data_IF_004238632652
#
_entry.id   IF_004238632652
#
_cell.length_a   1.000
_cell.length_b   1.000
_cell.length_c   1.000
_cell.angle_alpha   90.00
_cell.angle_beta   90.00
_cell.angle_gamma   90.00
#
_symmetry.space_group_name_H-M   'P 1'
#
loop_
_entity.id
_entity.type
_entity.pdbx_description
1 polymer ?
#
# COMPACT_ATOMS: atom_id res chain seq x y z
N UNK A 1 15.06 2.53 -6.28
CA UNK A 1 14.45 2.45 -7.54
C UNK A 1 13.46 1.55 -7.35
N UNK A 2 13.78 0.42 -7.39
CA UNK A 2 12.45 -0.33 -7.50
C UNK A 2 11.92 -0.35 -6.27
N UNK A 3 11.63 -0.20 -4.84
CA UNK A 3 11.17 0.24 -3.50
C UNK A 3 10.04 1.27 -3.98
N UNK A 4 10.51 2.24 -4.60
CA UNK A 4 9.64 3.43 -4.89
C UNK A 4 8.67 3.04 -6.13
N UNK A 5 9.34 2.50 -6.90
CA UNK A 5 7.97 2.03 -7.97
C UNK A 5 6.94 1.05 -7.64
N UNK A 6 7.51 0.09 -6.64
CA UNK A 6 6.60 -0.55 -6.47
C UNK A 6 5.77 -0.26 -5.26
N UNK A 7 5.88 0.32 -4.14
CA UNK A 7 5.37 1.41 -3.40
C UNK A 7 4.19 2.76 -3.85
N UNK A 8 4.30 3.10 -5.00
CA UNK A 8 3.51 3.79 -5.32
C UNK A 8 2.95 3.54 -6.86
N UNK A 9 3.70 3.16 -7.57
CA UNK A 9 2.83 2.40 -8.87
C UNK A 9 2.25 1.07 -8.69
N UNK A 10 2.89 0.23 -7.73
CA UNK A 10 2.34 -1.44 -8.01
C UNK A 10 3.07 -1.68 -8.85
N UNK A 11 4.13 -1.94 -9.42
CA UNK A 11 5.18 -2.30 -9.78
C UNK A 11 5.29 -3.72 -9.38
N UNK A 12 4.31 -4.50 -10.56
CA UNK A 12 4.29 -6.49 -9.88
C UNK A 12 6.04 -6.84 -10.22
N UNK A 13 5.96 -6.50 -11.48
CA UNK A 13 7.60 -6.86 -11.97
C UNK A 13 9.05 -6.14 -10.90
N UNK A 14 8.62 -4.94 -10.22
CA UNK A 14 9.65 -5.01 -8.96
C UNK A 14 9.38 -5.76 -7.88
N UNK A 15 8.47 -5.94 -7.50
CA UNK A 15 7.88 -7.18 -6.36
C UNK A 15 8.64 -8.26 -6.50
N UNK A 16 8.42 -8.83 -7.78
CA UNK A 16 9.38 -9.61 -8.12
C UNK A 16 10.85 -9.94 -8.21
N UNK A 17 11.23 -8.92 -8.82
CA UNK A 17 12.83 -8.78 -8.42
C UNK A 17 13.46 -8.88 -7.59
N UNK A 18 12.47 -7.65 -6.57
CA UNK A 18 13.08 -7.86 -5.32
C UNK A 18 13.24 -9.04 -4.39
N UNK A 19 12.17 -9.80 -4.69
CA UNK A 19 12.24 -11.15 -4.21
C UNK A 19 13.16 -12.23 -4.49
N UNK A 20 13.27 -12.04 -6.00
CA UNK A 20 14.29 -12.78 -6.59
C UNK A 20 15.74 -12.91 -5.81
N UNK A 21 16.06 -11.96 -5.39
CA UNK A 21 17.20 -11.69 -4.76
C UNK A 21 17.49 -12.55 -3.34
N UNK A 22 16.60 -13.35 -3.05
CA UNK A 22 16.76 -13.70 -1.63
C UNK A 22 16.06 -15.18 -2.51
N UNK A 23 15.57 -15.54 -3.60
CA UNK A 23 14.77 -16.63 -4.15
C UNK A 23 13.01 -16.37 -3.43
N UNK A 24 12.64 -16.32 -4.29
CA UNK A 24 10.71 -16.59 -4.69
C UNK A 24 10.76 -17.51 -3.19
N UNK A 25 10.56 -18.90 -2.90
CA UNK A 25 10.29 -19.51 -1.79
C UNK A 25 10.69 -19.44 -0.43
N UNK A 26 12.05 -18.35 -0.31
CA UNK A 26 12.77 -17.74 0.79
C UNK A 26 11.89 -16.81 0.78
N UNK A 27 11.64 -16.14 0.05
CA UNK A 27 10.69 -14.28 0.19
C UNK A 27 9.33 -14.51 0.96
N UNK A 28 8.86 -15.27 0.02
CA UNK A 28 7.73 -15.93 0.68
C UNK A 28 7.19 -16.53 2.43
N UNK A 29 8.16 -17.35 2.28
CA UNK A 29 8.68 -18.03 3.50
C UNK A 29 8.73 -16.74 4.81
N UNK A 30 9.28 -16.25 4.29
CA UNK A 30 9.97 -14.49 5.15
C UNK A 30 8.65 -13.87 5.18
N UNK A 31 8.21 -13.56 4.18
CA UNK A 31 7.09 -12.84 4.49
C UNK A 31 5.89 -13.81 5.55
N UNK A 32 5.42 -14.77 5.33
CA UNK A 32 4.80 -15.64 6.48
C UNK A 32 5.51 -16.00 7.56
N UNK A 33 6.82 -16.01 7.96
CA UNK A 33 7.41 -15.50 8.87
C UNK A 33 7.23 -14.23 10.03
N UNK A 34 7.30 -13.01 8.96
CA UNK A 34 6.90 -11.93 9.43
C UNK A 34 5.84 -11.98 9.92
N UNK A 35 4.63 -12.27 9.33
CA UNK A 35 3.34 -12.35 9.69
C UNK A 35 3.18 -12.69 11.10
N UNK A 36 3.57 -14.07 11.08
CA UNK A 36 3.42 -14.99 12.72
C UNK A 36 4.29 -13.94 13.83
N UNK A 37 5.14 -13.69 13.66
CA UNK A 37 5.99 -12.27 14.16
C UNK A 37 5.11 -11.60 14.56
N UNK A 38 4.15 -10.61 13.85
CA UNK A 38 3.24 -9.88 13.93
C UNK A 38 1.74 -9.96 14.47
N UNK A 39 1.63 -11.73 14.87
CA UNK A 39 0.61 -12.44 15.52
C UNK A 39 -0.65 -12.30 14.03
N UNK A 40 -0.39 -12.26 12.68
CA UNK A 40 -1.34 -12.06 12.17
C UNK A 40 -1.94 -14.04 11.83
N UNK A 41 -2.70 -14.08 12.47
CA UNK A 41 -3.29 -15.62 12.60
C UNK A 41 -3.99 -15.96 11.19
N UNK A 42 -4.94 -14.76 10.74
CA UNK A 42 -5.65 -15.05 9.87
C UNK A 42 -5.33 -14.12 8.33
N UNK A 43 -3.88 -14.27 7.67
CA UNK A 43 -3.21 -14.13 6.84
C UNK A 43 -2.17 -14.93 6.39
N UNK A 44 -2.16 -15.17 5.03
CA UNK A 44 -1.24 -15.81 4.57
C UNK A 44 -0.49 -15.11 3.17
N UNK A 45 0.86 -15.29 2.53
CA UNK A 45 1.40 -14.88 1.45
C UNK A 45 1.57 -15.74 0.73
N UNK A 46 1.20 -16.05 -0.87
CA UNK A 46 1.62 -16.96 -1.47
C UNK A 46 2.55 -16.25 -2.34
N UNK A 47 2.40 -15.04 -2.37
CA UNK A 47 3.28 -14.47 -3.95
C UNK A 47 3.66 -12.81 -3.13
N UNK A 48 4.67 -12.39 -3.48
CA UNK A 48 5.23 -10.91 -3.20
C UNK A 48 4.79 -9.84 -4.06
N UNK A 49 3.88 -10.12 -4.58
CA UNK A 49 2.93 -8.84 -5.42
C UNK A 49 1.42 -8.50 -5.27
N UNK A 50 0.52 -10.01 -4.62
CA UNK A 50 -1.08 -9.94 -4.16
C UNK A 50 -1.49 -10.42 -5.86
N UNK A 51 -0.78 -11.24 -6.61
CA UNK A 51 -1.67 -11.66 -7.43
C UNK A 51 -2.62 -12.92 -7.02
N UNK A 52 -4.29 -12.98 -7.39
CA UNK A 52 -4.89 -13.93 -7.11
C UNK A 52 -4.36 -15.26 -6.99
N UNK A 53 -4.38 -15.74 -6.09
CA UNK A 53 -3.99 -17.47 -4.99
C UNK A 53 -5.16 -17.58 -4.14
N UNK A 54 -5.71 -18.75 -4.10
CA UNK A 54 -6.60 -18.77 -2.39
C UNK A 54 -5.45 -18.84 -1.78
N UNK A 55 -4.36 -18.91 -1.38
CA UNK A 55 -3.88 -19.16 -0.30
C UNK A 55 -3.05 -17.83 -0.05
N UNK A 56 -3.44 -16.92 -0.97
CA UNK A 56 -3.29 -15.29 -0.68
C UNK A 56 -4.14 -14.32 -0.19
N UNK A 57 -4.64 -14.51 1.23
CA UNK A 57 -5.39 -14.03 1.76
C UNK A 57 -4.70 -13.13 3.36
N UNK A 58 -5.55 -11.97 3.13
CA UNK A 58 -5.62 -11.38 4.69
C UNK A 58 -7.09 -10.83 4.95
N UNK A 59 -6.95 -9.99 6.15
CA UNK A 59 -8.55 -9.25 7.05
C UNK A 59 -7.61 -7.97 7.00
N UNK A 60 -9.02 -7.11 7.05
CA UNK A 60 -9.03 -5.55 7.49
C UNK A 60 -7.78 -5.07 8.53
N UNK A 61 -8.55 -5.68 10.00
CA UNK A 61 -7.38 -5.92 11.06
C UNK A 61 -6.42 -6.35 10.77
N UNK A 62 -5.79 -6.84 10.38
CA UNK A 62 -4.46 -7.97 9.92
C UNK A 62 -3.06 -7.03 8.77
N UNK A 63 -4.18 -6.57 8.20
CA UNK A 63 -3.48 -5.75 7.35
C UNK A 63 -3.41 -3.92 8.26
N UNK A 64 -4.46 -3.76 8.37
CA UNK A 64 -4.26 -2.60 9.49
C UNK A 64 -2.50 -2.71 10.34
N UNK A 65 -2.48 -3.93 10.87
CA UNK A 65 -1.27 -3.98 11.47
C UNK A 65 0.31 -3.89 10.81
N UNK A 66 0.15 -4.77 9.75
CA UNK A 66 1.28 -4.66 8.99
C UNK A 66 1.73 -2.84 8.79
N UNK A 67 0.30 -2.44 8.26
CA UNK A 67 0.30 -1.01 8.12
C UNK A 67 0.71 0.32 9.06
N UNK A 68 0.68 -0.56 10.43
CA UNK A 68 0.63 0.18 11.52
C UNK A 68 2.27 -0.36 11.78
N UNK A 69 2.97 -0.99 11.41
CA UNK A 69 4.42 -1.36 11.63
C UNK A 69 5.07 -1.05 10.52
N UNK A 70 4.81 -0.92 9.04
CA UNK A 70 5.19 -0.59 8.23
C UNK A 70 5.24 1.63 8.42
N UNK A 71 4.26 1.81 9.08
CA UNK A 71 4.03 3.55 8.93
C UNK A 71 5.18 4.38 10.37
N UNK A 72 5.60 3.16 11.01
CA UNK A 72 6.85 3.88 12.20
C UNK A 72 8.31 3.53 11.54
N UNK A 73 8.05 3.55 10.44
CA UNK A 73 9.50 3.42 9.38
C UNK A 73 9.89 5.14 8.66
N UNK A 74 10.43 5.93 9.04
CA UNK A 74 10.20 7.34 8.52
C UNK A 74 10.95 7.21 6.86
N UNK A 75 11.16 6.26 6.57
CA UNK A 75 11.31 6.41 5.70
C UNK A 75 11.22 5.49 4.48
N UNK A 76 10.17 4.62 4.90
CA UNK A 76 8.97 3.80 4.19
C UNK A 76 7.60 4.84 3.77
N UNK A 77 7.43 6.01 4.83
CA UNK A 77 6.26 7.07 5.08
C UNK A 77 6.85 7.88 4.09
N UNK A 78 7.87 8.45 3.75
CA UNK A 78 8.89 9.09 2.61
C UNK A 78 8.02 8.92 1.22
N UNK A 79 8.36 7.58 1.15
CA UNK A 79 8.21 6.96 0.13
C UNK A 79 6.95 6.93 -0.49
N UNK A 80 6.12 6.55 0.36
CA UNK A 80 4.37 6.33 0.21
C UNK A 80 3.79 7.48 -0.13
N UNK A 81 4.53 8.53 0.58
CA UNK A 81 3.74 9.96 0.81
C UNK A 81 4.37 10.98 -0.66
N UNK A 82 4.70 10.27 -1.54
CA UNK A 82 5.11 10.90 -2.46
C UNK A 82 3.73 10.25 -3.59
N UNK A 83 3.29 11.18 -4.44
CA UNK A 83 2.46 10.71 -5.59
C UNK A 83 2.83 10.12 -6.70
N UNK A 84 4.37 10.57 -6.86
CA UNK A 84 5.14 10.45 -8.11
C UNK A 84 6.76 9.51 -7.44
N UNK A 85 7.09 9.48 -8.70
CA UNK A 85 8.46 8.88 -8.55
C UNK A 85 9.16 8.97 -10.04
N UNK A 86 10.43 8.43 -9.89
CA UNK A 86 11.46 7.98 -11.56
C UNK A 86 11.89 7.25 -11.17
N UNK A 87 12.15 6.62 -12.47
CA UNK A 87 13.38 4.93 -12.41
C UNK A 87 14.66 5.03 -13.16
N UNK A 88 15.39 5.03 -13.46
CA UNK A 88 16.59 5.18 -14.18
C UNK A 88 16.54 3.91 -14.71
N UNK A 89 17.23 3.45 -16.12
CA UNK A 89 18.19 2.17 -16.75
C UNK A 89 19.21 2.45 -16.09
N UNK A 90 20.38 1.55 -15.78
CA UNK A 90 21.66 0.94 -14.83
C UNK A 90 22.44 2.26 -15.82
N UNK A 91 22.54 2.46 -17.03
CA UNK A 91 23.40 3.48 -17.66
C UNK A 91 23.07 4.83 -17.85
N UNK A 92 22.01 5.37 -16.64
CA UNK A 92 21.21 6.43 -16.34
C UNK A 92 20.73 7.08 -17.68
N UNK A 93 20.55 6.40 -19.33
CA UNK A 93 20.18 6.90 -20.70
C UNK A 93 18.53 6.94 -20.86
N UNK A 94 17.94 6.07 -19.84
CA UNK A 94 16.43 5.97 -20.31
C UNK A 94 15.60 6.17 -18.72
N UNK A 95 14.72 7.02 -18.65
CA UNK A 95 14.26 7.50 -17.62
C UNK A 95 12.51 7.58 -17.99
N UNK A 96 12.06 7.00 -16.82
CA UNK A 96 10.89 6.53 -16.60
C UNK A 96 9.70 6.61 -15.17
N UNK A 97 8.82 8.20 -15.52
CA UNK A 97 8.40 8.60 -14.60
C UNK A 97 7.08 7.57 -14.49
N UNK A 98 6.76 7.46 -13.09
CA UNK A 98 5.45 7.02 -12.82
C UNK A 98 4.87 7.55 -11.64
N UNK A 99 3.18 7.93 -11.75
CA UNK A 99 2.58 8.36 -10.57
C UNK A 99 1.26 7.10 -9.69
N UNK A 100 1.10 7.35 -8.88
CA UNK A 100 0.76 7.16 -7.80
C UNK A 100 -0.42 6.35 -8.34
N UNK A 101 -1.05 4.89 -7.63
CA UNK A 101 -2.33 4.29 -8.24
C UNK A 101 -3.51 4.75 -6.72
N UNK A 102 -2.71 5.92 -5.99
CA UNK A 102 -3.64 6.21 -4.65
C UNK A 102 -4.34 7.76 -5.33
N UNK A 103 -5.62 8.03 -6.07
CA UNK A 103 -6.19 9.30 -6.60
C UNK A 103 -6.54 9.94 -5.26
N UNK A 104 -6.78 10.33 -4.33
CA UNK A 104 -6.66 11.14 -2.49
C UNK A 104 -5.84 11.60 -2.11
N UNK A 105 -4.35 11.65 -2.84
CA UNK A 105 -3.88 12.80 -2.43
C UNK A 105 -3.96 14.02 -2.65
N UNK A 106 -4.59 14.11 -3.64
CA UNK A 106 -5.11 15.92 -4.28
C UNK A 106 -6.78 15.70 -3.24
N UNK A 107 -7.06 15.24 -2.29
CA UNK A 107 -8.65 15.10 -2.01
C UNK A 107 -8.41 16.10 -0.67
N UNK A 108 -9.38 16.32 -0.01
CA UNK A 108 -9.43 17.22 1.16
C UNK A 108 -9.41 16.60 2.37
N UNK A 109 -9.01 14.37 2.35
CA UNK A 109 -8.88 14.03 3.31
C UNK A 109 -7.35 14.03 3.68
N UNK A 110 -6.93 14.90 3.15
CA UNK A 110 -5.01 14.92 3.43
C UNK A 110 -4.47 13.75 3.43
N UNK A 111 -4.79 13.30 2.53
CA UNK A 111 -4.22 11.38 2.49
C UNK A 111 -2.63 12.17 2.56
N UNK A 112 -1.81 10.96 3.70
CA UNK A 112 -0.53 10.74 3.68
C UNK A 112 0.13 9.40 2.83
N UNK A 113 -0.59 8.64 2.28
CA UNK A 113 -0.41 7.52 1.53
C UNK A 113 -0.51 6.06 1.99
N UNK A 114 0.71 5.18 1.74
CA UNK A 114 -0.08 3.75 1.71
C UNK A 114 -0.12 3.54 0.17
N UNK A 115 -1.14 2.50 0.31
CA UNK A 115 -1.18 1.67 -1.03
C UNK A 115 -2.52 1.59 -1.08
N UNK A 116 -2.67 1.11 -2.63
CA UNK A 116 -3.89 0.96 -3.36
C UNK A 116 -3.52 -1.20 -3.73
N UNK A 117 -4.78 -1.39 -3.85
CA UNK A 117 -4.74 -3.08 -4.42
C UNK A 117 -5.44 -3.73 -5.58
N UNK A 118 -5.80 -3.98 -6.87
CA UNK A 118 -6.79 -4.69 -7.60
C UNK A 118 -6.34 -5.91 -7.59
N UNK A 119 -7.57 -6.96 -7.83
CA UNK A 119 -7.70 -8.31 -8.62
C UNK A 119 -8.80 -8.39 -9.38
N UNK A 120 -9.28 -9.66 -9.55
CA UNK A 120 -10.60 -9.88 -10.05
C UNK A 120 -11.38 -10.41 -8.99
N UNK A 121 -10.68 -11.02 -7.99
CA UNK A 121 -11.08 -11.98 -7.40
C UNK A 121 -11.08 -10.90 -5.60
N UNK A 122 -9.91 -10.26 -5.34
CA UNK A 122 -9.84 -9.26 -4.24
C UNK A 122 -11.05 -8.52 -4.72
N UNK A 123 -11.36 -7.91 -5.16
CA UNK A 123 -12.05 -6.61 -5.78
C UNK A 123 -11.29 -5.23 -5.82
N UNK A 124 -11.61 -3.58 -4.91
CA UNK A 124 -10.99 -2.77 -4.91
C UNK A 124 -10.89 -2.55 -3.59
N UNK A 125 -9.74 -2.69 -3.58
CA UNK A 125 -8.44 -2.83 -1.84
C UNK A 125 -7.96 -1.20 -1.61
N UNK A 126 -7.68 -0.62 -0.50
CA UNK A 126 -7.14 0.32 -0.46
C UNK A 126 -6.58 0.67 1.31
N UNK A 127 -5.46 1.02 1.56
CA UNK A 127 -4.61 1.29 2.79
C UNK A 127 -4.32 2.75 2.93
N UNK A 128 -4.74 3.50 3.63
CA UNK A 128 -4.48 4.99 3.86
C UNK A 128 -4.22 5.57 5.32
N UNK A 129 -3.40 6.59 5.01
CA UNK A 129 -3.36 7.31 6.38
C UNK A 129 -3.80 8.87 6.57
N UNK A 130 -5.03 9.20 7.14
CA UNK A 130 -5.45 10.79 6.84
C UNK A 130 -4.81 11.30 8.03
N UNK A 131 -4.21 12.58 7.85
CA UNK A 131 -4.43 13.58 8.84
C UNK A 131 -5.17 14.83 8.89
N UNK A 132 -5.66 14.78 9.98
CA UNK A 132 -6.79 15.66 10.95
C UNK A 132 -5.81 17.20 11.33
N UNK A 133 -6.81 17.75 10.91
CA UNK A 133 -6.38 19.05 11.22
C UNK A 133 -5.44 19.54 12.56
N UNK A 134 -5.91 18.30 13.61
CA UNK A 134 -5.37 18.87 15.26
C UNK A 134 -4.05 18.06 15.36
N UNK A 135 -3.54 17.27 14.19
CA UNK A 135 -2.09 16.27 13.88
C UNK A 135 -2.45 14.91 14.12
N UNK A 136 -4.02 14.63 14.56
CA UNK A 136 -4.20 13.37 14.51
C UNK A 136 -3.97 12.48 13.11
N UNK A 137 -3.78 11.24 13.23
CA UNK A 137 -3.77 10.27 12.29
C UNK A 137 -4.68 9.26 12.35
N UNK A 138 -5.14 8.95 11.64
CA UNK A 138 -6.35 7.92 11.04
C UNK A 138 -6.26 6.71 9.98
N UNK A 139 -5.86 5.76 10.42
CA UNK A 139 -5.47 4.78 9.20
C UNK A 139 -6.65 3.63 8.98
N UNK A 140 -7.20 4.25 7.74
CA UNK A 140 -8.12 3.54 6.80
C UNK A 140 -7.56 2.15 5.74
N UNK A 141 -8.44 0.71 6.21
CA UNK A 141 -8.11 -0.14 5.34
C UNK A 141 -9.98 -0.09 4.82
N UNK A 142 -10.20 -0.44 3.44
CA UNK A 142 -11.26 -1.12 2.92
C UNK A 142 -10.82 -1.99 1.93
N UNK A 143 -11.51 -3.02 1.61
CA UNK A 143 -10.76 -4.40 1.31
C UNK A 143 -12.87 -4.81 -0.04
N UNK A 144 -12.56 -5.32 -1.14
CA UNK A 144 -13.67 -5.74 -1.84
C UNK A 144 -14.56 -4.49 -1.99
N UNK A 145 -14.26 -3.26 -2.04
CA UNK A 145 -14.79 -2.31 -2.32
C UNK A 145 -15.63 -2.45 -4.23
N UNK A 146 -16.64 -2.24 -4.07
CA UNK A 146 -17.26 -1.70 -6.01
C UNK A 146 -16.67 -0.15 -6.26
N UNK A 147 -15.87 0.47 -5.18
CA UNK A 147 -15.40 2.09 -5.36
C UNK A 147 -14.56 2.32 -4.41
N UNK A 148 -13.52 2.14 -3.94
CA UNK A 148 -12.77 2.33 -3.02
C UNK A 148 -12.93 3.41 -2.70
N UNK A 149 -12.23 4.21 -3.39
CA UNK A 149 -12.22 6.04 -3.43
C UNK A 149 -13.60 6.37 -2.64
N UNK A 150 -14.57 6.49 -3.30
CA UNK A 150 -15.55 6.70 -2.59
C UNK A 150 -16.01 6.36 -1.06
N UNK A 151 -15.73 4.97 -1.23
CA UNK A 151 -16.29 4.19 0.29
C UNK A 151 -14.98 4.88 1.01
N UNK A 152 -13.89 5.05 0.78
CA UNK A 152 -12.71 5.72 2.00
C UNK A 152 -13.22 7.51 2.02
N UNK A 153 -13.78 7.87 1.35
CA UNK A 153 -14.29 9.80 1.33
C UNK A 153 -15.74 9.13 1.83
N UNK A 154 -16.19 8.40 2.06
CA UNK A 154 -17.28 8.09 3.00
C UNK A 154 -16.85 8.29 4.70
N UNK A 155 -15.93 7.05 4.68
CA UNK A 155 -15.33 6.35 5.96
C UNK A 155 -14.97 7.87 6.71
N UNK A 156 -13.77 8.97 5.68
CA UNK A 156 -13.06 9.82 6.75
C UNK A 156 -14.12 11.04 6.99
N UNK A 157 -14.53 11.12 5.79
CA UNK A 157 -15.76 12.92 6.32
C UNK A 157 -16.05 12.84 7.25
N UNK A 158 -16.53 11.54 8.40
CA UNK A 158 -16.94 12.06 9.84
C UNK A 158 -15.72 12.40 10.49
N UNK A 159 -14.59 12.29 10.17
CA UNK A 159 -13.71 12.89 11.07
C UNK A 159 -12.79 14.08 10.63
N UNK A 160 -12.74 14.48 9.36
CA UNK A 160 -12.07 14.74 8.51
C UNK A 160 -13.37 16.07 8.11
N UNK A 161 -12.75 17.38 8.70
CA UNK A 161 -13.93 18.34 8.70
C UNK A 161 -13.61 19.17 6.99
N UNK A 162 -15.19 19.36 6.18
CA UNK A 162 -15.14 19.92 5.27
C UNK A 162 -14.22 21.53 4.55
N UNK A 163 -13.23 21.65 3.83
CA UNK A 163 -12.90 22.51 3.44
C UNK A 163 -14.05 23.86 3.86
N UNK A 164 -13.70 24.81 4.69
CA UNK A 164 -14.75 26.19 4.52
C UNK A 164 -14.48 26.89 2.97
N UNK A 165 -16.01 27.19 2.66
CA UNK A 165 -15.80 27.73 1.51
C UNK A 165 -15.54 29.21 1.31
#
# INVERSE_FOLDING_TARGET
ALLRALLIRSANDAAFALAEKLGFDEFITTMNQKGTQLGLKNSHFSNPAGFDDPENFSTARELALIAQVFWRDNFLREIVGNDQGTVFSIDQKIEHDFGSTNRLFNSFLNIQGLKTGFTEAAGECFAGVNRLPNGHEILAIVLNSPNRFQEVKALLSFFTPLPKS
#
